data_IF_934625914640
#
_entry.id   IF_934625914640
#
_cell.length_a   1.000
_cell.length_b   1.000
_cell.length_c   1.000
_cell.angle_alpha   90.00
_cell.angle_beta   90.00
_cell.angle_gamma   90.00
#
_symmetry.space_group_name_H-M   'P 1'
#
loop_
_entity.id
_entity.type
_entity.pdbx_description
1 polymer ?
#
# COMPACT_ATOMS: atom_id res chain seq x y z
N UNK A 1 -14.95 -22.17 -3.60
CA UNK A 1 -15.29 -20.79 -3.02
C UNK A 1 -15.29 -19.68 -3.30
N UNK A 2 -16.07 -19.01 -2.40
CA UNK A 2 -17.15 -17.84 -2.70
C UNK A 2 -16.49 -16.30 -4.02
N UNK A 3 -16.94 -16.69 -5.35
CA UNK A 3 -16.55 -16.11 -6.66
C UNK A 3 -17.05 -14.48 -6.48
N UNK A 4 -16.78 -13.54 -6.24
CA UNK A 4 -17.28 -12.15 -6.58
C UNK A 4 -17.36 -11.78 -5.09
N UNK A 5 -17.71 -10.10 -5.77
CA UNK A 5 -17.64 -9.56 -4.53
C UNK A 5 -19.21 -9.40 -3.57
N UNK A 6 -18.78 -9.47 -2.51
CA UNK A 6 -20.55 -9.67 -1.57
C UNK A 6 -21.10 -8.32 -1.77
N UNK A 7 -20.62 -7.29 -2.01
CA UNK A 7 -21.41 -6.45 -2.64
C UNK A 7 -21.63 -6.35 -3.63
N UNK A 8 -22.98 -6.63 -4.85
CA UNK A 8 -22.29 -7.00 -6.19
C UNK A 8 -22.23 -5.47 -6.99
N UNK A 9 -22.94 -4.43 -6.42
CA UNK A 9 -22.10 -3.24 -7.12
C UNK A 9 -20.76 -2.84 -7.61
N UNK A 10 -20.03 -3.07 -6.47
CA UNK A 10 -18.54 -3.69 -6.92
C UNK A 10 -17.97 -4.14 -8.25
N UNK A 11 -18.64 -5.08 -8.68
CA UNK A 11 -18.50 -6.42 -9.79
C UNK A 11 -18.34 -4.84 -11.01
N UNK A 12 -19.39 -4.37 -10.96
CA UNK A 12 -18.71 -3.21 -12.01
C UNK A 12 -17.68 -1.83 -11.57
N UNK A 13 -17.20 -2.35 -10.58
CA UNK A 13 -16.25 -1.27 -10.53
C UNK A 13 -14.88 -1.29 -11.42
N UNK A 14 -14.93 0.03 -11.90
CA UNK A 14 -13.51 0.15 -12.81
C UNK A 14 -12.33 -0.10 -12.06
N UNK A 15 -11.55 -1.33 -11.84
CA UNK A 15 -10.55 -1.41 -12.02
C UNK A 15 -9.56 -1.21 -12.65
N UNK A 16 -8.22 -0.72 -12.23
CA UNK A 16 -7.24 -0.65 -13.30
C UNK A 16 -6.71 -2.13 -13.62
N UNK A 17 -5.60 -2.09 -14.89
CA UNK A 17 -5.36 -3.54 -15.19
C UNK A 17 -3.45 -2.67 -15.60
N UNK A 18 -2.79 -2.81 -14.17
CA UNK A 18 -1.39 -2.36 -14.40
C UNK A 18 -0.42 -3.25 -13.36
N UNK A 19 -0.09 -4.17 -14.67
CA UNK A 19 0.90 -5.76 -14.28
C UNK A 19 1.71 -4.76 -13.96
N UNK A 20 2.62 -3.17 -14.02
CA UNK A 20 3.98 -3.01 -13.47
C UNK A 20 3.64 -2.57 -12.55
N UNK A 21 2.29 -1.70 -12.08
CA UNK A 21 2.56 -1.28 -10.79
C UNK A 21 2.17 -2.80 -10.15
N UNK A 22 1.07 -3.18 -10.14
CA UNK A 22 1.26 -4.48 -9.58
C UNK A 22 2.71 -5.37 -9.11
N UNK A 23 3.32 -5.26 -9.74
CA UNK A 23 4.78 -6.01 -9.55
C UNK A 23 5.91 -5.49 -8.77
N UNK A 24 5.41 -3.54 -8.92
CA UNK A 24 6.37 -2.74 -7.71
C UNK A 24 5.58 -3.34 -6.77
N UNK A 25 4.66 -2.81 -6.21
CA UNK A 25 3.75 -3.19 -5.39
C UNK A 25 3.99 -4.61 -4.65
N UNK A 26 3.89 -5.69 -5.39
CA UNK A 26 4.88 -6.89 -4.96
C UNK A 26 5.87 -7.23 -3.89
N UNK A 27 6.67 -6.28 -5.21
CA UNK A 27 8.46 -6.31 -5.03
C UNK A 27 8.75 -5.48 -3.58
N UNK A 28 7.46 -4.65 -3.23
CA UNK A 28 7.56 -3.10 -2.27
C UNK A 28 8.53 -2.16 -2.47
N UNK A 29 8.52 -1.50 -3.91
CA UNK A 29 9.44 -1.06 -4.92
C UNK A 29 8.25 0.22 -5.26
N UNK A 30 7.31 0.43 -4.32
CA UNK A 30 6.29 1.18 -4.76
C UNK A 30 7.15 2.84 -4.61
N UNK A 31 7.83 3.30 -3.31
CA UNK A 31 8.34 4.43 -3.29
C UNK A 31 7.63 5.03 -2.33
N UNK A 32 6.72 4.83 -1.70
CA UNK A 32 6.35 4.60 0.04
C UNK A 32 6.58 3.69 0.97
N UNK A 33 7.45 4.44 1.93
CA UNK A 33 8.49 3.41 2.50
C UNK A 33 7.53 2.72 3.53
N UNK A 34 6.31 3.07 3.97
CA UNK A 34 5.53 2.06 5.00
C UNK A 34 5.21 1.05 4.09
N UNK A 35 4.48 1.37 2.87
CA UNK A 35 4.06 0.35 2.24
C UNK A 35 5.24 -0.96 1.48
N UNK A 36 6.31 0.06 0.99
CA UNK A 36 7.24 -1.31 0.77
C UNK A 36 8.17 -1.92 2.00
N UNK A 37 8.06 -1.62 3.21
CA UNK A 37 8.36 -2.29 4.21
C UNK A 37 7.65 -3.43 4.64
N UNK A 38 6.28 -3.15 4.88
CA UNK A 38 5.50 -4.01 4.54
C UNK A 38 5.71 -5.39 3.63
N UNK A 39 5.74 -4.49 2.27
CA UNK A 39 5.95 -5.76 1.22
C UNK A 39 6.83 -6.63 1.72
N UNK A 40 8.45 -5.58 1.99
CA UNK A 40 9.46 -7.16 2.18
C UNK A 40 9.64 -7.75 3.24
N UNK A 41 9.16 -7.28 4.63
CA UNK A 41 8.50 -7.95 5.18
C UNK A 41 7.97 -9.11 5.42
N UNK A 42 6.57 -8.83 4.84
CA UNK A 42 6.28 -10.41 4.02
C UNK A 42 6.88 -11.42 3.00
N UNK A 43 7.63 -10.84 2.17
CA UNK A 43 8.57 -11.68 1.00
C UNK A 43 9.57 -11.98 1.80
N UNK A 44 10.07 -11.97 3.27
CA UNK A 44 10.94 -11.87 3.87
C UNK A 44 10.35 -12.87 5.05
N UNK A 45 9.83 -12.90 6.04
CA UNK A 45 9.18 -13.88 7.09
C UNK A 45 7.87 -14.21 6.39
N UNK A 46 7.07 -14.44 5.45
CA UNK A 46 5.99 -14.62 5.18
C UNK A 46 5.10 -14.27 6.56
N UNK A 47 4.96 -13.09 7.19
CA UNK A 47 4.35 -12.36 8.45
C UNK A 47 4.16 -11.02 7.63
N UNK A 48 3.37 -10.18 8.05
CA UNK A 48 3.01 -8.86 8.02
C UNK A 48 1.96 -8.42 9.49
N UNK A 49 2.92 -7.17 10.40
CA UNK A 49 1.53 -6.64 10.98
C UNK A 49 0.31 -6.48 10.55
N UNK A 50 -0.68 -6.07 10.95
CA UNK A 50 -2.01 -6.01 10.26
C UNK A 50 -2.27 -4.82 10.27
N UNK A 51 -1.92 -3.80 11.17
CA UNK A 51 -1.64 -2.32 10.45
C UNK A 51 -1.31 -2.60 9.40
N UNK A 52 0.04 -2.86 9.09
CA UNK A 52 0.78 -2.47 8.01
C UNK A 52 -0.45 -3.46 6.87
N UNK A 53 -0.95 -4.60 7.23
CA UNK A 53 -1.75 -5.05 5.84
C UNK A 53 -2.89 -4.36 5.64
N UNK A 54 -3.26 -3.27 6.54
CA UNK A 54 -4.16 -2.52 6.37
C UNK A 54 -3.67 -1.48 4.78
N UNK A 55 -2.67 -0.88 5.31
CA UNK A 55 -2.13 -0.04 4.98
C UNK A 55 -1.72 -0.56 3.06
N UNK A 56 -0.61 -1.51 3.14
CA UNK A 56 -0.66 -1.72 1.68
C UNK A 56 -1.55 -2.48 0.75
N UNK A 57 -3.03 -3.29 1.96
CA UNK A 57 -4.27 -3.37 0.86
C UNK A 57 -5.08 -2.33 0.83
N UNK A 58 -5.22 -1.15 1.26
CA UNK A 58 -5.56 0.34 0.47
C UNK A 58 -4.81 0.92 -0.16
N UNK A 59 -3.57 0.75 -0.54
CA UNK A 59 -2.74 1.55 -1.32
C UNK A 59 -2.83 0.89 -2.75
N UNK A 60 -3.22 -0.52 -2.79
CA UNK A 60 -2.91 -1.83 -3.97
C UNK A 60 -4.62 -1.03 -4.27
N UNK A 61 -5.62 -0.93 -3.49
CA UNK A 61 -7.31 -0.89 -4.13
C UNK A 61 -7.87 -0.17 -3.95
N UNK A 62 -6.89 1.34 -3.49
CA UNK A 62 -7.45 2.41 -3.27
C UNK A 62 -6.50 3.72 -4.22
N UNK A 63 -5.00 3.57 -4.25
CA UNK A 63 -4.29 4.63 -4.92
C UNK A 63 -3.47 3.58 -6.18
N UNK A 64 -3.71 2.26 -6.12
CA UNK A 64 -3.32 1.73 -7.37
C UNK A 64 -4.48 1.49 -8.54
N UNK A 65 -5.77 1.12 -7.81
CA UNK A 65 -7.21 0.93 -8.29
C UNK A 65 -7.46 -0.62 -8.44
N UNK A 66 -5.98 -1.10 -8.43
CA UNK A 66 -5.94 -2.21 -8.65
C UNK A 66 -7.07 -3.83 -7.81
N UNK A 67 -7.83 -4.49 -8.56
CA UNK A 67 -8.39 -5.08 -7.96
C UNK A 67 -7.74 -5.99 -6.92
N UNK A 68 -8.28 -6.00 -5.80
CA UNK A 68 -8.36 -6.67 -4.48
C UNK A 68 -7.84 -8.52 -4.05
N UNK A 69 -8.30 -8.95 -5.53
CA UNK A 69 -8.36 -10.21 -5.94
C UNK A 69 -7.03 -10.46 -6.39
N UNK A 70 -6.05 -9.51 -7.07
CA UNK A 70 -4.95 -9.29 -7.00
C UNK A 70 -3.78 -9.95 -5.70
N UNK A 71 -4.54 -8.66 -5.03
CA UNK A 71 -3.65 -8.82 -3.45
C UNK A 71 -3.98 -9.60 -2.92
N UNK A 72 -4.92 -10.60 -2.82
CA UNK A 72 -5.55 -11.73 -2.20
C UNK A 72 -4.60 -12.81 -2.54
N UNK A 73 -4.61 -13.11 -4.17
CA UNK A 73 -3.60 -14.11 -4.13
C UNK A 73 -2.23 -13.92 -3.90
N UNK A 74 -1.62 -12.77 -3.82
CA UNK A 74 -0.17 -12.88 -3.42
C UNK A 74 -0.50 -13.27 -1.92
N UNK A 75 -1.01 -12.66 -1.34
CA UNK A 75 -1.06 -12.59 0.10
C UNK A 75 -1.26 -14.37 0.85
N UNK A 76 -1.68 -15.11 -0.16
CA UNK A 76 -2.32 -16.35 -0.09
C UNK A 76 -0.75 -17.21 -0.53
N UNK A 77 -0.16 -16.51 -1.44
CA UNK A 77 0.74 -17.27 -1.81
C UNK A 77 2.46 -16.51 -0.49
N UNK A 78 2.09 -16.30 -0.05
CA UNK A 78 3.53 -15.43 0.94
C UNK A 78 2.94 -15.63 2.37
N UNK A 79 1.56 -15.62 3.06
CA UNK A 79 1.80 -15.41 4.27
C UNK A 79 1.91 -17.13 4.69
N UNK A 80 2.13 -17.36 5.86
CA UNK A 80 2.49 -18.62 6.77
C UNK A 80 1.67 -18.17 7.23
N UNK A 81 0.48 -17.35 8.00
CA UNK A 81 -0.70 -17.16 8.64
C UNK A 81 -1.73 -17.05 7.90
N UNK A 82 -1.92 -17.60 6.55
CA UNK A 82 -2.87 -17.62 5.65
C UNK A 82 -3.68 -18.41 6.11
N UNK A 83 -5.37 -17.96 6.23
CA UNK A 83 -6.61 -18.42 6.53
C UNK A 83 -6.99 -18.17 5.39
N UNK A 84 -7.94 -18.62 4.84
CA UNK A 84 -9.27 -18.31 3.38
C UNK A 84 -10.00 -17.13 3.91
N UNK A 85 -10.97 -17.42 4.67
CA UNK A 85 -12.50 -16.55 5.30
C UNK A 85 -11.34 -15.35 5.59
N UNK A 86 -10.08 -15.12 6.61
CA UNK A 86 -9.44 -13.94 7.36
C UNK A 86 -9.48 -12.96 6.41
N UNK A 87 -8.66 -13.61 4.80
CA UNK A 87 -7.68 -13.50 4.03
C UNK A 87 -8.91 -12.48 3.04
N UNK A 88 -9.74 -12.81 2.88
CA UNK A 88 -10.73 -12.85 1.49
C UNK A 88 -11.48 -12.12 2.32
N UNK A 89 -12.37 -12.04 3.89
CA UNK A 89 -12.37 -10.97 4.13
C UNK A 89 -12.14 -9.59 4.34
N UNK A 90 -10.84 -9.68 4.80
CA UNK A 90 -9.84 -8.83 4.92
C UNK A 90 -9.54 -7.64 3.61
N UNK A 91 -9.36 -8.59 2.62
CA UNK A 91 -9.49 -7.97 1.71
C UNK A 91 -10.76 -7.04 0.64
N UNK A 92 -11.73 -7.80 1.06
CA UNK A 92 -13.15 -7.02 1.25
C UNK A 92 -13.51 -5.92 1.69
N UNK A 93 -13.26 -6.09 2.95
CA UNK A 93 -13.10 -4.85 3.59
C UNK A 93 -12.34 -3.44 3.27
N UNK A 94 -10.98 -4.06 3.53
CA UNK A 94 -10.22 -2.85 2.68
C UNK A 94 -10.82 -1.91 1.41
N UNK A 95 -11.57 -3.14 0.29
CA UNK A 95 -12.04 -2.57 -0.72
C UNK A 95 -13.65 -2.18 -0.77
N UNK A 96 -14.08 -1.71 0.01
CA UNK A 96 -15.39 -1.48 0.46
C UNK A 96 -16.40 -2.11 -0.04
N UNK A 97 -16.12 -3.52 -0.42
CA UNK A 97 -17.21 -4.49 -0.95
C UNK A 97 -17.26 -5.81 0.22
N UNK A 98 -17.28 -5.51 1.46
CA UNK A 98 -17.63 -6.57 2.29
C UNK A 98 -18.85 -6.09 3.18
N UNK A 99 -19.32 -7.03 4.38
CA UNK A 99 -20.53 -6.94 5.09
C UNK A 99 -20.30 -5.43 5.65
N UNK A 100 -19.04 -5.08 6.65
CA UNK A 100 -19.04 -4.17 7.27
C UNK A 100 -17.91 -3.52 7.11
N UNK A 101 -17.63 -3.09 5.41
CA UNK A 101 -16.52 -2.78 4.82
C UNK A 101 -16.28 -1.11 5.04
N UNK A 102 -15.29 -0.36 5.92
CA UNK A 102 -14.69 0.34 5.60
C UNK A 102 -15.08 1.31 4.20
N UNK A 103 -15.97 2.32 4.09
CA UNK A 103 -16.59 3.27 3.46
C UNK A 103 -15.38 3.58 2.58
N UNK A 104 -15.50 3.40 0.87
CA UNK A 104 -14.68 3.39 -0.03
C UNK A 104 -13.78 4.53 0.05
N UNK A 105 -14.45 5.54 0.01
CA UNK A 105 -13.84 6.86 0.33
C UNK A 105 -12.92 7.40 1.01
N UNK A 106 -13.26 6.07 2.19
CA UNK A 106 -12.10 6.60 3.20
C UNK A 106 -10.48 5.60 2.78
N UNK A 107 -10.06 6.71 2.30
CA UNK A 107 -8.89 6.32 1.70
C UNK A 107 -7.43 6.92 2.68
N UNK A 108 -6.76 5.75 2.86
CA UNK A 108 -5.59 6.01 3.56
C UNK A 108 -4.40 6.96 3.50
N UNK A 109 -3.99 8.08 4.12
CA UNK A 109 -2.52 8.71 3.40
C UNK A 109 -1.66 7.34 3.73
N UNK A 110 -0.60 7.13 3.23
CA UNK A 110 0.09 6.35 3.86
C UNK A 110 1.35 6.82 4.51
N UNK A 111 1.75 8.27 4.15
CA UNK A 111 2.81 9.26 4.93
C UNK A 111 2.56 9.20 6.51
N UNK A 112 0.58 9.32 6.39
CA UNK A 112 0.19 9.77 7.71
C UNK A 112 0.57 8.55 8.58
N UNK A 113 0.13 7.41 8.10
CA UNK A 113 -0.17 6.32 9.10
C UNK A 113 1.51 5.75 9.05
N UNK A 114 1.99 6.16 8.16
CA UNK A 114 3.67 5.90 9.06
C UNK A 114 4.04 6.71 9.66
N UNK A 115 4.08 7.73 9.24
CA UNK A 115 4.14 9.14 10.77
C UNK A 115 3.55 8.62 12.16
N UNK A 116 2.12 7.89 12.24
CA UNK A 116 1.50 7.57 12.61
C UNK A 116 1.92 6.40 13.84
N UNK A 117 2.40 5.13 12.99
CA UNK A 117 2.21 3.97 13.29
C UNK A 117 4.01 3.50 13.35
N UNK A 118 4.32 4.04 12.94
CA UNK A 118 6.24 3.83 13.07
C UNK A 118 7.13 5.22 13.07
N UNK A 119 6.73 6.47 14.23
CA UNK A 119 6.99 7.52 14.19
C UNK A 119 8.24 7.80 14.66
N UNK A 120 9.12 7.41 14.58
CA UNK A 120 10.82 7.04 14.68
C UNK A 120 11.04 6.21 13.50
N UNK A 121 10.32 5.86 12.33
CA UNK A 121 10.95 5.24 10.96
C UNK A 121 12.17 4.14 11.12
N UNK A 122 11.72 3.08 12.19
CA UNK A 122 12.51 2.26 13.27
C UNK A 122 11.91 0.76 12.42
N UNK A 123 10.96 0.90 11.96
CA UNK A 123 10.15 -0.39 11.32
C UNK A 123 10.35 0.14 9.86
N UNK A 124 10.38 1.02 8.92
CA UNK A 124 10.78 1.38 7.98
C UNK A 124 11.82 0.90 7.70
N UNK A 125 13.13 1.72 9.09
CA UNK A 125 14.61 1.55 8.74
C UNK A 125 14.70 0.13 8.47
N UNK A 126 14.00 -0.77 9.61
CA UNK A 126 14.74 -2.60 9.32
C UNK A 126 14.35 -3.41 8.33
N UNK A 127 13.15 -2.44 7.23
CA UNK A 127 12.76 -4.23 6.10
C UNK A 127 13.13 -2.98 4.56
N UNK A 128 13.49 -1.59 4.61
CA UNK A 128 13.95 -0.85 4.04
C UNK A 128 15.24 -0.41 4.05
N UNK A 129 15.80 -1.18 3.88
CA UNK A 129 17.36 -0.90 4.67
C UNK A 129 18.30 0.30 3.91
N UNK A 130 17.85 0.78 2.82
CA UNK A 130 19.08 1.48 2.11
C UNK A 130 18.58 3.03 2.52
N UNK A 131 17.13 3.19 3.54
CA UNK A 131 16.64 4.44 3.72
C UNK A 131 16.88 4.13 5.65
N UNK A 132 18.12 3.94 5.66
CA UNK A 132 18.57 3.79 7.27
C UNK A 132 19.32 5.48 7.49
N UNK A 133 19.99 5.84 6.58
CA UNK A 133 20.30 7.53 6.96
C UNK A 133 19.70 8.31 6.57
N UNK A 134 18.42 7.88 6.47
CA UNK A 134 17.71 9.13 6.26
C UNK A 134 17.11 9.84 7.63
N UNK A 135 16.91 11.04 7.92
CA UNK A 135 16.10 11.36 8.95
C UNK A 135 15.09 11.30 9.45
N UNK A 136 14.45 11.08 10.65
CA UNK A 136 12.90 10.38 10.87
C UNK A 136 11.99 11.91 10.25
N UNK A 137 12.32 12.61 9.84
CA UNK A 137 11.50 14.00 9.51
C UNK A 137 11.19 13.82 8.22
N UNK A 138 12.19 12.59 7.36
CA UNK A 138 11.40 12.46 5.43
C UNK A 138 11.30 11.39 5.91
N UNK A 139 11.27 10.21 6.97
CA UNK A 139 11.59 8.63 6.77
C UNK A 139 10.35 8.16 5.93
N UNK A 140 9.07 8.66 5.90
CA UNK A 140 7.92 8.36 5.34
C UNK A 140 7.38 9.04 4.01
N UNK A 141 8.02 10.16 3.86
CA UNK A 141 8.18 10.71 2.21
C UNK A 141 9.67 11.36 2.05
N UNK A 142 10.69 10.34 1.64
CA UNK A 142 12.31 10.14 1.62
C UNK A 142 12.42 11.78 0.06
N UNK A 143 11.14 11.39 -0.75
CA UNK A 143 10.88 12.38 -1.87
C UNK A 143 10.84 14.10 -1.56
N UNK A 144 10.68 14.47 -0.41
CA UNK A 144 10.59 15.77 0.24
C UNK A 144 11.90 16.13 0.49
N UNK A 145 12.71 15.76 0.50
CA UNK A 145 14.05 15.55 1.44
C UNK A 145 14.69 16.47 0.83
N UNK A 146 15.35 17.85 0.73
CA UNK A 146 16.17 18.54 0.29
C UNK A 146 17.00 17.95 -0.09
N UNK A 147 18.04 18.56 -1.35
CA UNK A 147 19.33 17.93 -2.24
C UNK A 147 20.67 18.30 -0.56
N UNK A 148 20.52 19.29 -0.20
CA UNK A 148 21.59 19.66 1.16
C UNK A 148 20.94 18.54 2.16
N UNK A 149 20.20 18.44 2.43
CA UNK A 149 19.76 17.03 3.88
C UNK A 149 20.37 15.91 3.50
N UNK A 150 20.15 15.86 1.71
CA UNK A 150 20.67 14.70 1.12
C UNK A 150 21.97 13.76 0.84
N UNK A 151 22.91 15.70 1.05
CA UNK A 151 24.34 15.61 0.87
C UNK A 151 24.99 15.01 2.52
N UNK A 152 23.87 15.43 3.58
CA UNK A 152 24.42 15.36 5.06
C UNK A 152 24.52 14.24 5.04
N UNK A 153 24.07 13.43 4.87
CA UNK A 153 23.62 11.89 5.05
C UNK A 153 24.28 10.70 3.82
N UNK A 154 25.28 11.53 2.94
CA UNK A 154 25.69 10.92 1.76
C UNK A 154 24.94 10.01 0.97
N UNK A 155 22.73 10.61 0.63
CA UNK A 155 22.42 9.66 0.34
C UNK A 155 21.63 10.58 -0.92
N UNK A 156 21.32 9.41 -1.82
CA UNK A 156 21.07 9.96 -3.46
C UNK A 156 19.23 9.54 -3.80
N UNK A 157 18.34 10.09 -3.78
CA UNK A 157 17.45 9.69 -3.94
C UNK A 157 16.76 9.16 -4.96
N UNK A 158 17.68 9.66 -6.17
CA UNK A 158 17.24 9.29 -7.51
C UNK A 158 18.06 7.90 -7.48
N UNK A 159 18.88 7.43 -6.84
CA UNK A 159 19.38 6.05 -7.32
C UNK A 159 19.63 5.56 -6.03
N UNK A 160 19.14 5.79 -4.91
CA UNK A 160 19.50 4.73 -3.70
C UNK A 160 18.38 4.05 -3.34
N UNK A 161 17.17 5.28 -3.53
CA UNK A 161 15.53 4.51 -3.60
C UNK A 161 14.31 4.59 -4.70
N UNK A 162 13.44 4.29 -4.23
CA UNK A 162 12.59 4.59 -5.66
C UNK A 162 12.10 5.87 -5.49
N UNK A 163 11.51 6.57 -6.64
CA UNK A 163 10.06 7.55 -7.03
C UNK A 163 8.97 7.37 -6.64
N UNK A 164 8.04 7.57 -5.72
CA UNK A 164 6.63 7.30 -5.99
C UNK A 164 6.33 7.00 -7.33
N UNK A 165 5.24 5.66 -7.01
CA UNK A 165 4.74 5.12 -8.60
C UNK A 165 3.36 5.71 -8.83
N UNK A 166 2.62 6.78 -8.04
CA UNK A 166 1.64 7.53 -7.90
C UNK A 166 2.07 8.75 -6.96
N UNK A 167 1.40 9.99 -7.39
CA UNK A 167 1.11 10.95 -6.65
C UNK A 167 -0.21 10.73 -5.89
N UNK A 168 -0.07 10.77 -4.51
CA UNK A 168 -0.92 10.56 -3.88
C UNK A 168 -2.34 11.52 -3.23
N UNK A 169 -2.61 12.89 -4.15
CA UNK A 169 -3.40 13.94 -4.11
C UNK A 169 -4.17 13.31 -5.39
N UNK A 170 -3.74 12.86 -6.11
CA UNK A 170 -4.05 12.78 -7.51
C UNK A 170 -4.59 10.68 -7.42
N UNK A 171 -4.09 10.28 -6.88
CA UNK A 171 -4.45 8.79 -6.84
C UNK A 171 -5.74 9.39 -6.19
N UNK A 172 -5.87 9.68 -5.16
CA UNK A 172 -6.85 9.90 -4.11
C UNK A 172 -8.19 10.21 -5.14
N UNK A 173 -8.22 11.19 -5.86
CA UNK A 173 -8.88 12.22 -6.46
C UNK A 173 -9.48 11.10 -7.63
N UNK A 174 -8.73 10.45 -8.07
CA UNK A 174 -9.40 9.32 -9.30
C UNK A 174 -10.00 8.04 -8.59
N UNK A 175 -9.41 7.45 -7.35
CA UNK A 175 -10.13 6.68 -6.43
C UNK A 175 -11.62 7.29 -6.12
N UNK A 176 -11.83 8.59 -6.13
CA UNK A 176 -13.10 9.23 -5.27
C UNK A 176 -13.66 9.52 -6.09
N UNK A 177 -13.67 9.58 -8.18
CA UNK A 177 -13.90 9.84 -8.97
C UNK A 177 -14.74 8.16 -9.54
N UNK A 178 -13.60 7.11 -9.31
CA UNK A 178 -14.07 6.18 -10.06
C UNK A 178 -15.11 5.27 -9.05
N UNK A 179 -15.36 6.17 -7.53
CA UNK A 179 -16.28 5.10 -6.94
C UNK A 179 -17.74 5.83 -6.51
N UNK A 180 -17.75 7.51 -7.05
CA UNK A 180 -18.54 8.19 -7.99
C UNK A 180 -19.54 7.62 -8.89
N UNK A 181 -18.72 7.68 -10.16
CA UNK A 181 -19.17 6.76 -11.13
C UNK A 181 -19.56 5.36 -11.07
N UNK A 182 -19.37 4.26 -9.93
CA UNK A 182 -19.73 3.44 -9.63
C UNK A 182 -21.62 3.30 -9.30
N UNK A 183 -21.99 4.83 -8.48
CA UNK A 183 -22.67 5.17 -7.90
C UNK A 183 -23.85 5.38 -9.21
N UNK A 184 -23.83 5.65 -9.94
CA UNK A 184 -24.69 6.25 -11.55
C UNK A 184 -24.64 5.24 -12.04
#
# INVERSE_FOLDING_TARGET
MQTGNLRKQFDKFNWVRDDAKLKKWKQGKTGYPIVDAGMRELSETGWMHNRVRMITASFLVKHLRINWVEGEKHFRDCLLDFNVPNNVAGWQWVAGCGADAAPYFRIFNPILQGEKFDSEGMYVKKWVKELNPIPKKYIHKPWEMPEDEQSKVNFNLKKNYYAPIVNHAEARNSALEAFKNLKN
#
